data_IF_490229937434
#
_entry.id   IF_490229937434
#
_cell.length_a   1.000
_cell.length_b   1.000
_cell.length_c   1.000
_cell.angle_alpha   90.00
_cell.angle_beta   90.00
_cell.angle_gamma   90.00
#
_symmetry.space_group_name_H-M   'P 1'
#
loop_
_entity.id
_entity.type
_entity.pdbx_description
1 polymer ?
#
# COMPACT_ATOMS: atom_id res chain seq x y z
N UNK A 1 -18.67 16.66 -17.49
CA UNK A 1 -17.91 16.21 -17.22
C UNK A 1 -18.01 15.30 -16.95
N UNK A 2 -16.69 14.48 -16.92
CA UNK A 2 -16.41 12.93 -16.93
C UNK A 2 -16.15 12.79 -15.25
N UNK A 3 -16.48 11.67 -14.38
CA UNK A 3 -16.15 11.92 -13.06
C UNK A 3 -14.19 11.95 -12.88
N UNK A 4 -14.01 11.26 -13.86
CA UNK A 4 -12.17 11.83 -13.86
C UNK A 4 -11.79 13.17 -14.29
N UNK A 5 -12.39 13.50 -15.34
CA UNK A 5 -12.49 15.28 -15.09
C UNK A 5 -12.60 16.26 -14.19
N UNK A 6 -13.86 15.84 -12.92
CA UNK A 6 -14.03 16.61 -12.17
C UNK A 6 -12.81 15.99 -10.64
N UNK A 7 -12.57 15.08 -10.94
CA UNK A 7 -11.32 14.84 -9.85
C UNK A 7 -10.16 15.76 -10.47
N UNK A 8 -9.50 15.48 -11.17
CA UNK A 8 -8.54 15.78 -12.05
C UNK A 8 -8.70 17.69 -11.55
N UNK A 9 -9.80 18.29 -12.11
CA UNK A 9 -9.75 19.48 -12.18
C UNK A 9 -9.56 20.47 -10.48
N UNK A 10 -10.65 19.29 -9.78
CA UNK A 10 -10.97 19.70 -8.18
C UNK A 10 -9.82 19.36 -7.43
N UNK A 11 -8.98 18.55 -7.85
CA UNK A 11 -8.26 17.63 -6.49
C UNK A 11 -7.10 17.51 -7.32
N UNK A 12 -6.48 17.60 -8.66
CA UNK A 12 -5.60 17.45 -8.49
C UNK A 12 -5.29 16.32 -8.79
N UNK A 13 -5.79 14.99 -8.78
CA UNK A 13 -5.49 13.95 -8.74
C UNK A 13 -5.43 13.39 -9.75
N UNK A 14 -4.78 12.55 -10.26
CA UNK A 14 -4.65 11.50 -11.27
C UNK A 14 -5.36 10.23 -11.08
N UNK A 15 -5.25 9.18 -11.91
CA UNK A 15 -5.79 7.62 -11.36
C UNK A 15 -4.52 7.27 -11.20
N UNK A 16 -4.93 6.30 -10.43
CA UNK A 16 -3.47 5.57 -9.51
C UNK A 16 -2.80 4.40 -11.31
N UNK A 17 -1.29 4.08 -10.64
CA UNK A 17 -1.13 3.65 -11.85
C UNK A 17 -1.42 2.34 -12.25
N UNK A 18 -1.05 1.55 -13.03
CA UNK A 18 -1.40 0.25 -13.48
C UNK A 18 -0.97 -0.88 -12.44
N UNK A 19 0.04 -0.33 -11.63
CA UNK A 19 1.04 -0.72 -10.81
C UNK A 19 1.11 -0.02 -9.73
N UNK A 20 0.65 -0.12 -8.47
CA UNK A 20 1.08 0.50 -7.38
C UNK A 20 2.15 0.13 -6.50
N UNK A 21 2.95 0.75 -6.23
CA UNK A 21 3.85 0.50 -5.52
C UNK A 21 2.67 0.01 -4.02
N UNK A 22 3.32 -1.10 -3.58
CA UNK A 22 2.90 -1.25 -2.11
C UNK A 22 3.63 -0.21 -1.09
N UNK A 23 4.50 0.79 -1.13
CA UNK A 23 4.97 1.65 -0.48
C UNK A 23 4.85 2.85 -0.04
N UNK A 24 3.76 3.06 -1.14
CA UNK A 24 2.95 4.73 -1.26
C UNK A 24 2.28 4.46 0.32
N UNK A 25 2.01 5.75 0.75
CA UNK A 25 1.38 5.44 1.41
C UNK A 25 0.01 5.80 1.71
N UNK A 26 -0.68 4.75 1.22
CA UNK A 26 -2.10 4.02 0.69
C UNK A 26 -2.83 4.55 1.94
N UNK A 27 -3.78 4.58 2.59
CA UNK A 27 -4.73 3.77 3.82
C UNK A 27 -5.43 2.64 2.85
N UNK A 28 -4.94 1.16 3.88
CA UNK A 28 -5.14 0.28 2.98
C UNK A 28 -6.95 0.37 3.16
N UNK A 29 -7.81 0.00 1.85
CA UNK A 29 -9.52 -0.35 2.27
C UNK A 29 -9.05 -1.28 2.72
N UNK A 30 -9.77 -1.69 3.92
CA UNK A 30 -9.83 -3.19 4.67
C UNK A 30 -10.72 -3.21 4.35
N UNK A 31 -11.22 -4.35 3.99
CA UNK A 31 -12.44 -5.08 3.23
C UNK A 31 -12.94 -5.84 4.66
N UNK A 32 -14.66 -5.76 5.42
CA UNK A 32 -14.84 -6.42 6.46
C UNK A 32 -14.62 -7.62 6.79
N UNK A 33 -13.92 -8.55 5.67
CA UNK A 33 -14.24 -10.12 5.48
C UNK A 33 -12.57 -10.31 5.35
N UNK A 34 -11.72 -9.57 5.25
CA UNK A 34 -10.16 -9.72 5.04
C UNK A 34 -9.41 -10.63 5.93
N UNK A 35 -8.80 -11.59 5.64
CA UNK A 35 -8.11 -12.62 6.37
C UNK A 35 -6.74 -11.77 7.23
N UNK A 36 -7.09 -12.37 8.29
CA UNK A 36 -6.72 -11.65 9.71
C UNK A 36 -5.46 -12.91 10.00
N UNK A 37 -4.77 -12.50 10.97
CA UNK A 37 -3.89 -13.26 11.29
C UNK A 37 -4.60 -13.52 13.22
N UNK A 38 -4.20 -15.29 13.55
CA UNK A 38 -4.72 -14.79 14.99
C UNK A 38 -3.80 -13.69 15.71
N UNK A 39 -4.08 -12.98 17.14
CA UNK A 39 -3.79 -12.18 17.74
C UNK A 39 -2.17 -12.09 18.21
N UNK A 40 -1.44 -13.48 18.11
CA UNK A 40 -0.53 -14.11 19.02
C UNK A 40 0.51 -14.19 17.08
N UNK A 41 -0.39 -14.45 16.39
CA UNK A 41 0.27 -14.15 14.97
C UNK A 41 0.54 -12.71 14.27
N UNK A 42 -0.29 -12.29 14.81
CA UNK A 42 -0.13 -10.94 14.38
C UNK A 42 0.74 -10.36 14.85
N UNK A 43 1.06 -10.51 16.24
CA UNK A 43 2.36 -9.42 17.45
C UNK A 43 3.57 -10.23 16.42
N UNK A 44 3.65 -11.46 16.21
CA UNK A 44 4.99 -12.06 15.98
C UNK A 44 5.52 -11.08 14.47
N UNK A 45 4.65 -11.19 13.99
CA UNK A 45 4.43 -10.24 12.39
C UNK A 45 5.26 -9.04 12.14
N UNK A 46 4.56 -8.17 12.90
CA UNK A 46 3.91 -6.98 12.89
C UNK A 46 2.96 -6.40 12.58
N UNK A 47 2.20 -6.98 11.88
CA UNK A 47 0.85 -6.66 10.83
C UNK A 47 -0.04 -7.84 11.32
N UNK A 48 -1.42 -7.25 11.03
CA UNK A 48 -2.49 -8.14 11.30
C UNK A 48 -3.08 -8.70 9.72
N UNK A 49 -2.60 -8.39 8.76
CA UNK A 49 -2.63 -8.83 7.41
C UNK A 49 -1.46 -9.57 6.94
N UNK A 50 -1.72 -10.78 6.53
CA UNK A 50 -0.80 -12.28 5.81
C UNK A 50 -0.45 -10.70 4.87
N UNK A 51 -1.19 -10.50 4.00
CA UNK A 51 -0.69 -9.51 2.63
C UNK A 51 0.06 -8.85 2.53
N UNK A 52 0.03 -8.49 4.24
CA UNK A 52 0.94 -7.37 4.65
C UNK A 52 2.57 -7.91 4.81
N UNK A 53 2.39 -9.24 5.27
CA UNK A 53 3.46 -9.36 6.19
C UNK A 53 4.75 -10.08 4.71
N UNK A 54 5.65 -8.78 4.42
CA UNK A 54 6.51 -8.87 3.16
C UNK A 54 7.91 -9.04 3.93
N UNK A 55 8.76 -9.87 3.08
CA UNK A 55 10.04 -9.79 3.50
C UNK A 55 11.01 -8.26 3.58
N UNK A 56 11.30 -7.83 4.21
CA UNK A 56 12.09 -6.64 4.36
C UNK A 56 13.42 -6.75 3.51
N UNK A 57 13.46 -6.23 2.43
CA UNK A 57 14.96 -6.82 1.58
C UNK A 57 16.25 -5.44 1.58
N UNK A 58 15.93 -4.71 2.99
CA UNK A 58 16.46 -4.30 3.14
C UNK A 58 18.08 -3.47 2.32
N UNK A 59 17.37 -2.55 1.19
CA UNK A 59 18.52 -2.12 0.43
C UNK A 59 18.48 -1.00 0.87
N UNK A 60 20.11 -0.52 0.46
CA UNK A 60 20.64 1.15 1.58
C UNK A 60 19.43 1.96 -0.19
N UNK A 61 18.66 2.31 0.48
CA UNK A 61 18.16 3.58 -0.58
C UNK A 61 19.21 4.34 -0.56
N UNK A 62 19.55 4.68 -2.07
CA UNK A 62 20.60 5.50 -2.43
C UNK A 62 21.86 5.04 -2.89
N UNK A 63 22.43 4.17 -2.94
CA UNK A 63 23.35 3.57 -3.62
C UNK A 63 23.26 3.60 -4.85
N UNK A 64 24.05 4.74 -5.33
CA UNK A 64 24.63 4.93 -6.54
C UNK A 64 25.39 4.14 -6.39
N UNK A 65 25.41 3.17 -7.77
CA UNK A 65 26.72 2.80 -8.26
C UNK A 65 27.56 3.83 -9.39
N UNK A 66 28.98 4.42 -8.48
CA UNK A 66 29.79 5.22 -9.11
C UNK A 66 30.48 4.42 -10.75
#
# INVERSE_FOLDING_TARGET
MELTEIIKEQYGLSRFPEKTSEAMAYVPFQPDNAPTYSPMQGFASGTMYPSLNKPFYGGKCGAHSD
#
